data_IF_382740084383
#
_entry.id   IF_382740084383
#
_cell.length_a   1.000
_cell.length_b   1.000
_cell.length_c   1.000
_cell.angle_alpha   90.00
_cell.angle_beta   90.00
_cell.angle_gamma   90.00
#
_symmetry.space_group_name_H-M   'P 1'
#
loop_
_entity.id
_entity.type
_entity.pdbx_description
1 polymer ?
#
# COMPACT_ATOMS: atom_id res chain seq x y z
N UNK A 1 20.39 23.16 -14.74
CA UNK A 1 19.97 21.77 -13.98
C UNK A 1 20.71 21.19 -14.14
N UNK A 2 21.78 20.05 -13.38
CA UNK A 2 22.46 19.07 -13.64
C UNK A 2 21.56 18.03 -14.40
N UNK A 3 22.01 16.82 -14.74
CA UNK A 3 21.46 16.09 -15.33
C UNK A 3 22.53 14.61 -15.39
N UNK A 4 21.75 13.37 -15.20
CA UNK A 4 23.12 11.96 -15.76
C UNK A 4 22.19 11.37 -17.02
N UNK A 5 22.58 10.79 -17.34
CA UNK A 5 22.12 10.11 -18.79
C UNK A 5 22.13 8.46 -18.02
N UNK A 6 20.63 7.91 -18.37
CA UNK A 6 20.09 6.65 -17.79
C UNK A 6 19.60 5.62 -19.05
N UNK A 7 19.76 4.63 -19.09
CA UNK A 7 19.76 4.10 -20.52
C UNK A 7 18.55 2.57 -19.82
N UNK A 8 17.73 2.65 -20.69
CA UNK A 8 16.74 1.49 -20.73
C UNK A 8 16.94 0.78 -22.37
N UNK A 9 15.82 0.00 -22.38
CA UNK A 9 15.83 -0.88 -23.58
C UNK A 9 15.22 -0.04 -25.16
N UNK A 10 14.78 1.52 -24.53
CA UNK A 10 14.53 2.56 -25.55
C UNK A 10 15.61 2.96 -25.70
N UNK A 11 16.54 3.19 -25.13
CA UNK A 11 17.88 3.84 -25.17
C UNK A 11 18.38 5.11 -23.89
N UNK A 12 18.42 5.95 -24.52
CA UNK A 12 18.97 6.84 -23.40
C UNK A 12 18.15 8.22 -23.13
N UNK A 13 18.16 8.49 -22.20
CA UNK A 13 17.13 9.39 -21.44
C UNK A 13 17.99 10.28 -20.11
N UNK A 14 17.71 11.02 -20.40
CA UNK A 14 17.99 12.40 -19.04
C UNK A 14 17.42 12.58 -18.08
N UNK A 15 18.08 12.22 -16.75
CA UNK A 15 17.64 12.25 -15.53
C UNK A 15 17.76 13.08 -14.43
N UNK A 16 17.40 14.01 -13.27
CA UNK A 16 17.67 15.45 -13.07
C UNK A 16 19.05 14.65 -11.79
N UNK A 17 20.41 15.33 -12.18
CA UNK A 17 21.47 14.49 -11.06
C UNK A 17 21.27 14.03 -9.23
N UNK A 18 20.51 15.47 -8.94
CA UNK A 18 19.65 15.09 -7.30
C UNK A 18 18.39 14.19 -7.34
N UNK A 19 18.05 13.48 -8.49
CA UNK A 19 16.94 12.40 -8.43
C UNK A 19 17.32 10.66 -8.39
N UNK A 20 16.96 10.07 -7.37
CA UNK A 20 17.25 8.67 -7.64
C UNK A 20 16.52 7.89 -8.46
N UNK A 21 15.08 8.38 -9.17
CA UNK A 21 14.60 7.49 -10.26
C UNK A 21 15.57 7.17 -11.05
N UNK A 22 15.25 6.50 -11.94
CA UNK A 22 16.25 5.79 -13.63
C UNK A 22 14.96 6.31 -14.36
N UNK A 23 15.34 5.37 -15.39
CA UNK A 23 15.25 5.87 -17.41
C UNK A 23 13.58 5.35 -17.66
N UNK A 24 13.02 4.34 -16.61
CA UNK A 24 11.90 4.05 -16.78
C UNK A 24 10.79 5.06 -16.05
N UNK A 25 10.86 5.52 -14.94
CA UNK A 25 10.58 6.06 -14.15
C UNK A 25 10.24 8.41 -14.86
N UNK A 26 11.73 8.32 -15.52
CA UNK A 26 11.98 9.50 -16.33
C UNK A 26 10.94 9.75 -17.79
N UNK A 27 11.26 8.19 -18.43
CA UNK A 27 9.71 8.13 -19.23
C UNK A 27 8.50 8.24 -19.21
N UNK A 28 8.00 7.37 -17.94
CA UNK A 28 6.51 7.36 -17.76
C UNK A 28 6.49 8.70 -17.41
N UNK A 29 7.07 9.65 -16.74
CA UNK A 29 6.80 11.35 -16.73
C UNK A 29 6.73 12.05 -18.08
N UNK A 30 7.39 11.61 -18.92
CA UNK A 30 6.94 12.26 -19.98
C UNK A 30 6.06 11.46 -20.94
N UNK A 31 5.59 10.19 -20.95
CA UNK A 31 4.39 9.88 -21.53
C UNK A 31 2.80 9.96 -20.58
N UNK A 32 3.33 10.08 -19.98
CA UNK A 32 1.71 10.11 -18.63
C UNK A 32 1.68 11.54 -17.64
N UNK A 33 1.12 12.71 -18.66
CA UNK A 33 1.09 14.09 -18.09
C UNK A 33 -0.66 14.58 -17.66
N UNK A 34 -0.81 13.72 -17.15
CA UNK A 34 -2.32 13.28 -16.56
C UNK A 34 -2.72 13.64 -15.62
N UNK A 35 -3.12 14.91 -14.49
CA UNK A 35 -3.64 14.87 -13.78
C UNK A 35 -2.72 15.60 -12.60
N UNK A 36 -2.79 15.61 -11.51
CA UNK A 36 -2.05 16.11 -10.51
C UNK A 36 -0.18 15.77 -10.37
N UNK A 37 0.57 16.34 -10.96
CA UNK A 37 2.26 15.78 -10.61
C UNK A 37 2.41 15.17 -9.04
N UNK A 38 3.37 13.61 -9.04
CA UNK A 38 3.44 12.99 -7.96
C UNK A 38 2.17 12.96 -6.63
N UNK A 39 1.10 12.57 -8.37
CA UNK A 39 -0.31 12.18 -7.08
C UNK A 39 -0.56 10.24 -6.79
N UNK A 40 0.63 9.88 -7.05
CA UNK A 40 0.50 8.79 -6.37
C UNK A 40 0.06 9.08 -5.01
N UNK A 41 -0.57 8.12 -4.02
CA UNK A 41 -0.58 8.30 -2.64
C UNK A 41 0.62 7.35 -2.17
N UNK A 42 1.87 8.47 -0.81
CA UNK A 42 2.84 8.04 -0.29
C UNK A 42 2.43 6.39 0.33
N UNK A 43 1.08 6.46 0.64
CA UNK A 43 0.67 5.18 1.45
C UNK A 43 0.92 3.91 0.38
N UNK A 44 1.04 3.85 -0.55
CA UNK A 44 1.12 3.15 -1.55
C UNK A 44 2.58 2.76 -1.72
N UNK A 45 3.65 3.60 -1.85
CA UNK A 45 4.57 3.73 -2.10
C UNK A 45 4.98 2.99 -0.83
N UNK A 46 4.60 3.55 0.61
CA UNK A 46 5.48 2.69 1.58
C UNK A 46 5.09 1.20 1.74
N UNK A 47 3.54 0.97 0.88
CA UNK A 47 2.77 -0.87 0.49
C UNK A 47 4.43 -1.56 -0.35
N UNK A 48 4.77 -0.83 -0.88
CA UNK A 48 6.00 -1.15 -2.02
C UNK A 48 7.01 -1.24 -1.03
N UNK A 49 7.43 -0.21 -0.17
CA UNK A 49 8.28 -0.65 0.76
C UNK A 49 8.72 -1.58 1.76
N UNK A 50 7.49 -1.99 1.94
CA UNK A 50 7.36 -2.95 3.09
C UNK A 50 7.25 -4.61 2.15
N UNK A 51 6.69 -4.42 0.82
CA UNK A 51 6.51 -5.37 -0.24
C UNK A 51 8.55 -6.14 -0.38
N UNK A 52 8.85 -5.07 -1.41
CA UNK A 52 10.11 -4.41 -1.17
C UNK A 52 11.65 -5.65 -0.12
N UNK A 53 11.24 -4.96 0.67
CA UNK A 53 11.76 -4.83 1.64
C UNK A 53 11.87 -7.08 2.05
N UNK A 54 10.43 -7.38 2.40
CA UNK A 54 10.13 -8.65 2.45
C UNK A 54 10.27 -9.85 1.48
N UNK A 55 10.42 -8.93 0.32
CA UNK A 55 10.97 -9.61 -0.95
C UNK A 55 12.49 -10.29 -0.85
N UNK A 56 13.16 -9.29 -0.49
CA UNK A 56 14.59 -9.62 -0.52
C UNK A 56 14.99 -10.48 0.83
N UNK A 57 14.09 -10.35 1.95
CA UNK A 57 14.13 -11.05 3.10
C UNK A 57 14.13 -12.40 2.64
N UNK A 58 12.81 -12.91 2.08
CA UNK A 58 12.52 -14.21 1.57
C UNK A 58 13.44 -14.87 0.38
N UNK A 59 13.90 -14.01 -0.36
CA UNK A 59 15.15 -14.24 -1.64
C UNK A 59 15.86 -14.83 -1.09
N UNK A 60 16.67 -14.12 0.00
CA UNK A 60 18.00 -14.39 0.73
C UNK A 60 17.41 -15.89 1.37
N UNK A 61 16.57 -15.79 2.05
CA UNK A 61 16.00 -17.38 2.91
C UNK A 61 16.10 -18.57 1.94
N UNK A 62 15.90 -17.84 0.78
CA UNK A 62 15.73 -18.95 -0.52
C UNK A 62 17.21 -19.31 -1.17
N UNK A 63 18.04 -18.63 -0.83
CA UNK A 63 19.80 -18.27 -1.36
C UNK A 63 19.63 -18.41 -2.80
N UNK A 64 19.13 -17.14 -3.25
CA UNK A 64 18.61 -16.59 -4.83
C UNK A 64 18.79 -15.19 -4.54
N UNK A 65 19.34 -14.56 -3.46
CA UNK A 65 20.23 -13.12 -3.08
C UNK A 65 20.87 -13.25 -2.37
N UNK A 66 22.34 -12.49 -2.36
CA UNK A 66 22.95 -12.33 -1.26
C UNK A 66 22.69 -11.88 -0.23
N UNK A 67 23.39 -11.54 1.03
CA UNK A 67 22.84 -11.12 2.22
C UNK A 67 22.87 -10.05 2.16
N UNK A 68 24.41 -9.45 1.82
CA UNK A 68 24.55 -8.10 1.30
C UNK A 68 23.37 -7.04 0.58
N UNK A 69 23.41 -8.05 -0.67
CA UNK A 69 21.90 -7.40 -1.29
C UNK A 69 20.62 -7.17 -0.60
N UNK A 70 20.48 -8.13 -0.14
CA UNK A 70 19.23 -8.34 1.11
C UNK A 70 18.97 -7.42 2.12
N UNK A 71 20.19 -6.62 2.75
CA UNK A 71 20.68 -5.51 3.79
C UNK A 71 20.49 -4.35 3.00
N UNK A 72 21.22 -3.78 1.94
CA UNK A 72 21.35 -2.62 0.99
C UNK A 72 19.40 -2.17 0.93
N UNK A 73 18.65 -3.55 0.42
CA UNK A 73 17.27 -3.41 -0.37
C UNK A 73 16.56 -2.91 0.66
N UNK A 74 17.26 -3.67 2.30
CA UNK A 74 16.35 -3.48 3.26
C UNK A 74 16.69 -1.84 3.98
N UNK A 75 17.87 -1.22 4.31
CA UNK A 75 18.41 -0.52 4.52
C UNK A 75 17.65 1.01 4.12
N UNK A 76 16.94 0.70 2.73
CA UNK A 76 16.57 1.76 1.68
C UNK A 76 15.01 2.06 1.90
N UNK A 77 14.70 0.32 1.51
CA UNK A 77 13.19 0.59 2.63
C UNK A 77 12.73 0.61 3.82
N UNK A 78 13.66 0.86 4.59
CA UNK A 78 13.53 2.01 6.16
C UNK A 78 13.09 2.79 5.75
N UNK A 79 14.66 3.15 4.96
CA UNK A 79 14.32 4.92 4.49
C UNK A 79 13.24 5.92 4.08
N UNK A 80 12.78 4.38 3.13
CA UNK A 80 11.29 5.26 2.43
C UNK A 80 10.16 5.09 3.26
N UNK A 81 10.03 4.04 4.30
CA UNK A 81 9.29 4.27 5.30
C UNK A 81 9.31 4.82 6.48
N UNK A 82 10.49 5.78 6.83
CA UNK A 82 10.81 6.83 7.38
C UNK A 82 10.53 8.03 6.65
N UNK A 83 10.07 8.10 5.84
CA UNK A 83 9.89 9.47 4.73
C UNK A 83 10.67 10.19 4.37
N UNK A 84 11.76 9.66 4.24
CA UNK A 84 13.25 10.27 3.57
C UNK A 84 13.34 10.70 2.26
N UNK A 85 12.52 9.95 1.57
CA UNK A 85 12.48 9.63 0.00
C UNK A 85 11.34 10.16 -0.51
N UNK A 86 10.38 10.80 0.21
CA UNK A 86 9.36 10.99 -0.72
C UNK A 86 9.06 11.67 -1.53
N UNK A 87 10.20 12.73 -2.25
CA UNK A 87 10.41 13.59 -3.21
C UNK A 87 11.04 13.31 -4.44
N UNK A 88 10.80 11.52 -4.21
CA UNK A 88 11.53 10.63 -5.37
C UNK A 88 10.75 9.57 -6.19
N UNK A 89 9.13 10.11 -5.78
CA UNK A 89 8.29 9.45 -6.53
C UNK A 89 7.36 10.03 -6.96
N UNK A 90 7.97 10.63 -8.31
CA UNK A 90 7.26 12.07 -9.58
C UNK A 90 5.65 11.61 -9.96
N UNK A 91 5.34 10.19 -10.10
CA UNK A 91 4.72 9.69 -10.84
C UNK A 91 3.52 10.04 -10.42
N UNK A 92 2.11 10.27 -11.49
CA UNK A 92 0.83 10.21 -11.26
C UNK A 92 0.09 8.70 -10.86
N UNK A 93 -1.22 9.09 -10.47
CA UNK A 93 -2.12 7.72 -10.54
C UNK A 93 -2.45 7.03 -11.78
N UNK A 94 -2.84 8.11 -12.36
CA UNK A 94 -3.57 7.84 -14.36
C UNK A 94 -2.08 7.42 -14.92
N UNK A 95 -1.56 6.28 -15.15
CA UNK A 95 -0.28 5.78 -15.72
C UNK A 95 -1.11 4.33 -16.29
N UNK A 96 -0.39 3.23 -16.20
CA UNK A 96 -1.01 2.07 -16.56
C UNK A 96 -1.29 1.42 -15.35
N UNK A 97 -2.33 0.60 -15.96
CA UNK A 97 -3.22 -0.18 -15.00
C UNK A 97 -2.95 -1.28 -14.14
N UNK A 98 -1.67 -1.76 -14.91
CA UNK A 98 -1.10 -3.07 -13.63
C UNK A 98 -0.13 -2.06 -12.87
N UNK A 99 0.21 -0.62 -12.73
CA UNK A 99 1.08 -0.15 -11.98
C UNK A 99 2.24 -0.11 -12.11
N UNK A 100 3.25 -0.60 -12.91
CA UNK A 100 4.68 -1.16 -14.02
C UNK A 100 4.93 -0.15 -13.30
N UNK A 101 4.63 1.28 -14.19
CA UNK A 101 5.60 2.65 -13.70
C UNK A 101 6.00 2.80 -12.22
N UNK A 102 5.24 2.83 -11.53
CA UNK A 102 5.44 2.67 -10.08
C UNK A 102 6.13 1.92 -9.34
N UNK A 103 6.01 0.42 -9.55
CA UNK A 103 6.42 -0.73 -9.04
C UNK A 103 8.07 -0.43 -9.70
N UNK A 104 8.55 0.20 -11.28
CA UNK A 104 10.08 0.16 -11.45
C UNK A 104 10.42 1.82 -10.86
N UNK A 105 9.46 2.33 -10.81
CA UNK A 105 10.05 3.62 -9.86
C UNK A 105 10.56 3.31 -8.71
N UNK A 106 9.82 2.37 -7.47
CA UNK A 106 10.68 2.25 -6.75
C UNK A 106 11.62 1.32 -6.37
N UNK A 107 11.97 0.38 -7.56
CA UNK A 107 12.87 -0.22 -8.28
C UNK A 107 14.40 0.24 -8.39
N UNK A 108 14.12 1.24 -9.19
CA UNK A 108 14.93 2.29 -9.58
C UNK A 108 15.32 3.33 -8.29
N UNK A 109 14.57 3.70 -7.59
CA UNK A 109 15.21 4.48 -6.48
C UNK A 109 15.87 3.65 -5.51
N UNK A 110 15.19 2.19 -5.16
CA UNK A 110 16.09 1.45 -4.51
C UNK A 110 17.53 1.40 -4.70
N UNK A 111 17.54 1.54 -5.83
CA UNK A 111 18.70 0.83 -6.86
C UNK A 111 19.68 1.77 -6.59
N UNK A 112 19.55 2.88 -7.04
CA UNK A 112 20.09 4.41 -7.04
C UNK A 112 20.80 4.69 -5.72
N UNK A 113 19.51 4.90 -4.62
CA UNK A 113 19.69 4.72 -2.92
C UNK A 113 21.38 4.10 -2.47
N UNK A 114 21.34 2.73 -3.23
CA UNK A 114 22.42 1.94 -2.60
C UNK A 114 23.60 2.32 -3.00
N UNK A 115 23.80 3.02 -4.18
CA UNK A 115 25.10 3.73 -4.67
C UNK A 115 25.38 4.88 -3.66
N UNK A 116 24.58 5.67 -3.16
CA UNK A 116 24.74 6.76 -1.99
C UNK A 116 25.19 5.99 -0.66
N UNK A 117 24.50 5.11 -0.51
CA UNK A 117 24.95 3.96 0.79
C UNK A 117 26.37 3.77 0.98
N UNK A 118 26.58 3.03 -0.64
CA UNK A 118 28.06 2.35 -0.62
C UNK A 118 29.03 3.67 -0.99
N UNK A 119 28.91 5.10 -0.49
CA UNK A 119 29.49 5.86 -0.93
C UNK A 119 30.32 6.63 -2.08
N UNK A 120 29.10 6.26 -3.09
CA UNK A 120 29.47 6.10 -4.42
C UNK A 120 28.10 7.03 -5.18
N UNK A 121 28.24 7.81 -6.47
CA UNK A 121 27.74 8.70 -7.14
C UNK A 121 26.77 7.25 -7.87
N UNK A 122 25.40 8.43 -8.41
CA UNK A 122 25.16 7.17 -9.14
C UNK A 122 25.18 7.04 -10.57
N UNK A 123 25.92 5.79 -10.95
CA UNK A 123 25.82 5.37 -12.19
C UNK A 123 27.50 5.47 -11.94
N UNK A 124 28.19 5.68 -10.63
CA UNK A 124 29.35 5.33 -10.22
C UNK A 124 30.24 3.87 -10.78
N UNK A 125 30.68 3.22 -12.11
CA UNK A 125 30.79 1.56 -11.44
C UNK A 125 29.73 0.82 -12.01
N UNK A 126 30.22 -0.50 -10.81
CA UNK A 126 29.26 -1.44 -11.23
C UNK A 126 27.75 -1.26 -10.25
N UNK A 127 26.72 -1.81 -10.79
CA UNK A 127 25.69 -1.65 -9.62
C UNK A 127 25.73 -2.30 -8.57
N UNK A 128 25.35 -1.81 -7.33
CA UNK A 128 25.47 -2.57 -6.40
C UNK A 128 23.96 -3.43 -6.42
N UNK A 129 22.66 -2.45 -6.81
CA UNK A 129 21.45 -3.48 -7.19
C UNK A 129 20.77 -2.79 -8.25
N UNK A 130 21.21 -4.09 -9.15
CA UNK A 130 20.26 -4.06 -10.31
C UNK A 130 18.36 -4.35 -9.96
N UNK A 131 17.95 -3.05 -10.94
CA UNK A 131 16.32 -2.30 -10.31
C UNK A 131 15.47 -3.86 -10.71
N UNK A 132 15.64 -4.46 -11.77
CA UNK A 132 15.10 -6.01 -12.02
C UNK A 132 15.31 -6.94 -11.23
N UNK A 133 16.64 -7.45 -11.98
CA UNK A 133 17.39 -8.70 -11.35
C UNK A 133 17.62 -8.85 -10.02
N UNK A 134 17.71 -7.83 -8.98
CA UNK A 134 17.77 -7.71 -7.78
C UNK A 134 17.01 -7.34 -7.06
N UNK A 135 16.45 -5.87 -7.16
CA UNK A 135 15.19 -5.26 -6.81
C UNK A 135 14.07 -5.87 -6.88
N UNK A 136 14.15 -6.22 -8.04
CA UNK A 136 12.18 -6.66 -8.78
C UNK A 136 12.77 -8.57 -8.86
N UNK A 137 13.25 -9.15 -7.98
CA UNK A 137 13.68 -10.62 -8.44
C UNK A 137 12.45 -11.75 -7.89
N UNK A 138 12.12 -11.88 -8.30
CA UNK A 138 10.82 -13.36 -8.09
C UNK A 138 9.53 -12.27 -7.83
N UNK A 139 9.57 -11.28 -8.53
CA UNK A 139 8.11 -10.05 -8.70
C UNK A 139 8.14 -10.00 -10.74
N UNK A 140 6.55 -9.95 -10.06
CA UNK A 140 5.93 -9.06 -11.69
C UNK A 140 5.50 -7.52 -11.14
N UNK A 141 5.32 -6.85 -12.29
CA UNK A 141 4.43 -5.43 -11.79
C UNK A 141 2.82 -6.44 -11.22
N UNK A 142 2.43 -6.96 -11.99
CA UNK A 142 1.35 -7.88 -11.63
C UNK A 142 0.56 -8.49 -10.44
N UNK A 143 1.64 -8.45 -10.00
CA UNK A 143 1.38 -8.98 -8.52
C UNK A 143 2.03 -8.03 -7.00
N UNK A 144 3.13 -7.60 -7.51
CA UNK A 144 3.35 -6.66 -6.49
C UNK A 144 2.53 -4.97 -6.28
N UNK A 145 1.94 -4.52 -7.05
CA UNK A 145 1.05 -3.31 -6.99
C UNK A 145 0.33 -4.01 -6.57
N UNK A 146 -0.80 -5.11 -7.01
CA UNK A 146 -1.94 -5.49 -5.90
C UNK A 146 -1.60 -5.35 -4.01
N UNK A 147 -0.36 -6.21 -4.24
CA UNK A 147 0.11 -6.20 -2.51
C UNK A 147 0.38 -5.34 -2.10
N UNK A 148 1.08 -4.42 -2.39
CA UNK A 148 1.02 -2.54 -2.26
C UNK A 148 -0.48 -1.83 -1.89
N UNK A 149 -1.14 -2.07 -2.87
CA UNK A 149 -3.00 -1.83 -2.71
C UNK A 149 -3.20 -2.34 -1.07
N UNK A 150 -3.23 -3.40 -1.10
CA UNK A 150 -3.80 -4.29 0.23
C UNK A 150 -3.13 -3.95 1.49
N UNK A 151 -1.41 -3.99 1.37
CA UNK A 151 -0.91 -3.52 2.93
C UNK A 151 -1.17 -1.65 2.85
N UNK A 152 -1.14 -1.38 1.83
CA UNK A 152 -1.78 0.35 2.47
C UNK A 152 -3.09 0.94 2.75
N UNK A 153 -4.60 -0.03 1.96
CA UNK A 153 -5.40 -0.16 2.13
C UNK A 153 -5.94 -0.90 3.84
N UNK A 154 -4.80 -1.59 3.96
CA UNK A 154 -5.48 -2.33 5.18
C UNK A 154 -4.71 -1.48 6.74
N UNK A 155 -3.44 -1.00 6.26
CA UNK A 155 -2.82 -0.16 7.19
C UNK A 155 -3.42 1.20 7.39
N UNK A 156 -4.34 1.62 6.57
CA UNK A 156 -4.67 2.89 6.44
C UNK A 156 -6.07 2.84 7.54
N UNK A 157 -6.65 1.92 7.28
CA UNK A 157 -8.12 1.34 7.92
C UNK A 157 -7.91 0.94 9.18
N UNK A 158 -6.98 0.12 9.63
CA UNK A 158 -6.53 0.13 11.32
C UNK A 158 -6.00 0.75 11.89
N UNK A 159 -4.86 2.23 11.13
CA UNK A 159 -4.04 2.36 12.04
C UNK A 159 -4.72 4.02 11.78
N UNK A 160 -5.75 4.32 10.84
CA UNK A 160 -6.89 5.75 11.18
C UNK A 160 -8.13 5.69 11.09
N UNK A 161 -8.92 5.16 10.48
CA UNK A 161 -10.13 4.88 10.64
C UNK A 161 -10.84 4.23 11.39
N UNK A 162 -10.63 2.98 11.56
CA UNK A 162 -11.02 2.26 12.42
C UNK A 162 -10.72 3.13 14.16
N UNK A 163 -9.85 3.83 14.71
CA UNK A 163 -9.38 4.31 15.56
C UNK A 163 -10.51 5.33 15.60
N UNK A 164 -10.46 6.08 14.51
CA UNK A 164 -11.36 7.71 14.51
C UNK A 164 -12.87 7.39 14.71
N UNK A 165 -13.35 5.92 14.05
CA UNK A 165 -14.71 5.74 14.44
C UNK A 165 -14.89 5.06 15.18
N UNK A 166 -14.44 4.23 16.18
CA UNK A 166 -14.20 4.28 17.58
C UNK A 166 -14.53 5.31 18.49
N UNK A 167 -13.77 5.82 18.61
CA UNK A 167 -13.81 7.60 18.77
C UNK A 167 -14.80 8.06 19.18
N UNK A 168 -15.51 8.24 17.76
CA UNK A 168 -16.95 8.67 17.65
C UNK A 168 -17.99 8.30 18.48
N UNK A 169 -17.95 6.84 17.94
CA UNK A 169 -18.86 5.41 18.77
C UNK A 169 -19.22 6.15 19.89
N UNK A 170 -18.01 5.89 20.56
CA UNK A 170 -17.76 5.77 22.36
C UNK A 170 -18.33 7.17 22.67
N UNK A 171 -17.95 8.21 21.80
CA UNK A 171 -18.51 9.60 22.10
C UNK A 171 -20.00 9.74 22.49
N UNK A 172 -20.09 9.50 20.99
CA UNK A 172 -21.92 9.15 20.91
C UNK A 172 -22.26 8.17 21.95
N UNK A 173 -22.11 6.79 22.50
CA UNK A 173 -22.35 6.46 23.45
C UNK A 173 -22.29 6.56 24.71
N UNK A 174 -21.67 7.23 24.92
CA UNK A 174 -21.34 8.24 26.16
C UNK A 174 -22.32 9.33 26.60
N UNK A 175 -22.67 10.02 25.16
CA UNK A 175 -23.51 10.96 25.49
C UNK A 175 -24.95 10.69 25.67
N UNK A 176 -24.72 9.17 25.03
CA UNK A 176 -26.42 9.00 25.44
C UNK A 176 -26.81 8.48 26.49
N UNK A 177 -25.78 8.27 27.36
CA UNK A 177 -26.32 7.68 28.81
C UNK A 177 -26.08 9.19 29.43
N UNK A 178 -25.81 10.50 29.42
CA UNK A 178 -25.50 11.19 29.93
C UNK A 178 -26.79 12.22 29.79
N UNK A 179 -27.26 12.03 28.57
CA UNK A 179 -28.71 12.45 28.08
C UNK A 179 -29.91 11.61 28.54
N UNK A 180 -30.14 10.37 29.04
CA UNK A 180 -31.12 9.44 29.33
C UNK A 180 -32.16 10.04 29.87
N UNK A 181 -31.83 10.96 30.45
CA UNK A 181 -33.20 11.72 31.24
C UNK A 181 -33.99 12.88 30.73
N UNK A 182 -33.07 13.20 29.97
CA UNK A 182 -33.48 14.65 29.22
C UNK A 182 -34.87 14.17 28.04
N UNK A 183 -35.91 14.15 28.26
CA UNK A 183 -37.34 13.56 27.48
C UNK A 183 -37.48 14.99 26.27
N UNK A 184 -37.84 14.41 25.05
CA UNK A 184 -37.43 15.13 23.82
C UNK A 184 -39.09 14.90 23.24
N UNK A 185 -39.65 15.78 22.10
CA UNK A 185 -40.91 15.63 21.13
C UNK A 185 -40.06 14.58 20.47
N UNK A 186 -40.54 13.65 19.54
CA UNK A 186 -39.82 12.40 18.62
C UNK A 186 -40.47 13.16 17.59
N UNK A 187 -39.52 12.81 16.15
CA UNK A 187 -40.25 13.36 15.38
C UNK A 187 -40.01 12.14 13.46
N UNK A 188 -41.40 11.94 13.45
CA UNK A 188 -41.89 11.52 12.33
C UNK A 188 -42.19 12.30 11.10
N UNK A 189 -41.41 11.75 9.68
CA UNK A 189 -41.97 12.43 8.64
C UNK A 189 -41.66 13.88 8.52
N UNK A 190 -40.99 14.76 9.54
CA UNK A 190 -40.68 15.88 10.20
C UNK A 190 -41.97 16.32 11.20
N UNK A 191 -42.67 15.32 11.38
CA UNK A 191 -44.33 16.03 12.49
C UNK A 191 -43.80 15.78 13.38
N UNK A 192 -44.38 16.13 14.50
CA UNK A 192 -44.58 15.87 16.20
C UNK A 192 -45.16 14.68 16.04
N UNK A 193 -44.55 14.05 17.40
CA UNK A 193 -44.96 12.22 17.57
C UNK A 193 -44.72 12.36 18.93
N UNK A 194 -44.85 10.94 19.25
CA UNK A 194 -44.69 10.51 20.75
C UNK A 194 -43.40 10.79 21.41
N UNK A 195 -43.17 11.11 22.70
CA UNK A 195 -41.92 11.69 23.20
C UNK A 195 -40.65 10.26 23.25
N UNK A 196 -39.17 10.73 23.18
CA UNK A 196 -38.56 9.74 23.71
C UNK A 196 -37.51 10.64 24.18
N UNK A 197 -36.10 9.85 25.17
CA UNK A 197 -35.34 10.81 25.59
C UNK A 197 -34.15 10.93 24.47
N UNK A 198 -33.30 11.58 24.71
CA UNK A 198 -32.04 12.46 23.94
C UNK A 198 -31.21 11.39 23.73
N UNK A 199 -31.17 10.72 24.92
CA UNK A 199 -30.37 9.53 25.18
C UNK A 199 -30.55 8.36 24.18
N UNK A 200 -32.00 8.39 23.83
CA UNK A 200 -32.28 7.03 23.05
C UNK A 200 -32.44 7.42 21.69
N UNK A 201 -32.26 8.60 21.14
CA UNK A 201 -31.80 8.96 19.91
C UNK A 201 -30.16 9.22 19.70
N UNK A 202 -29.75 9.54 20.47
CA UNK A 202 -27.86 8.90 20.45
C UNK A 202 -27.62 7.90 20.51
N UNK A 203 -28.42 6.58 21.16
CA UNK A 203 -27.97 5.39 21.35
C UNK A 203 -28.27 4.66 20.05
N UNK A 204 -29.09 5.53 18.97
CA UNK A 204 -29.41 5.38 17.58
C UNK A 204 -27.78 5.50 16.47
N UNK A 205 -27.68 6.44 16.79
CA UNK A 205 -26.30 6.86 16.19
C UNK A 205 -25.39 6.03 16.49
N UNK A 206 -24.60 6.00 17.84
CA UNK A 206 -23.92 5.16 18.63
C UNK A 206 -24.03 3.24 18.00
N UNK A 207 -25.35 2.77 18.17
CA UNK A 207 -25.19 1.68 17.39
C UNK A 207 -25.01 1.47 15.71
N UNK A 208 -25.46 2.91 15.01
CA UNK A 208 -24.90 2.68 13.28
C UNK A 208 -23.74 2.68 13.37
N UNK A 209 -23.15 3.55 14.08
CA UNK A 209 -21.14 3.21 14.22
C UNK A 209 -20.72 1.74 14.02
N UNK A 210 -21.22 1.19 15.42
CA UNK A 210 -20.85 -0.27 16.12
C UNK A 210 -21.03 -1.12 15.06
N UNK A 211 -22.14 -1.32 14.17
CA UNK A 211 -22.44 -2.10 12.91
C UNK A 211 -21.80 -1.64 11.51
N UNK A 212 -21.40 -0.14 11.36
CA UNK A 212 -20.59 -0.07 10.38
C UNK A 212 -19.22 -0.27 10.85
N UNK A 213 -18.26 -0.05 11.91
CA UNK A 213 -16.99 -0.67 12.52
C UNK A 213 -17.44 -2.37 12.64
N UNK A 214 -18.23 -3.05 12.61
CA UNK A 214 -17.61 -4.82 12.58
C UNK A 214 -18.34 -4.69 10.63
N UNK A 215 -18.85 -4.13 10.12
CA UNK A 215 -19.04 -4.67 8.97
C UNK A 215 -17.20 -4.56 8.33
N UNK A 216 -16.78 -3.29 8.29
CA UNK A 216 -15.49 -3.20 8.22
C UNK A 216 -14.39 -4.33 8.43
N UNK A 217 -14.41 -4.51 9.91
CA UNK A 217 -13.48 -5.64 10.26
C UNK A 217 -13.68 -6.85 9.78
N UNK A 218 -15.22 -7.12 9.22
CA UNK A 218 -15.28 -8.33 8.65
C UNK A 218 -15.04 -8.73 7.25
N UNK A 219 -14.35 -7.55 6.68
CA UNK A 219 -13.67 -7.64 5.29
C UNK A 219 -12.13 -7.54 5.19
N UNK A 220 -11.71 -7.09 6.78
CA UNK A 220 -10.02 -7.35 6.82
C UNK A 220 -9.48 -8.63 6.57
N UNK A 221 -9.88 -10.02 6.61
CA UNK A 221 -9.53 -11.26 6.51
C UNK A 221 -8.88 -11.29 4.84
N UNK A 222 -10.00 -10.78 4.14
CA UNK A 222 -9.67 -10.92 2.64
C UNK A 222 -8.81 -9.94 2.16
N UNK A 223 -8.97 -8.71 2.92
CA UNK A 223 -7.85 -7.69 2.13
C UNK A 223 -6.17 -7.76 2.79
N UNK A 224 -6.37 -8.73 3.78
CA UNK A 224 -5.22 -9.75 4.35
C UNK A 224 -4.91 -10.32 3.14
N UNK A 225 -5.00 -11.31 2.40
CA UNK A 225 -4.82 -11.85 1.25
C UNK A 225 -4.11 -11.09 0.36
N UNK A 226 -2.52 -11.67 0.13
CA UNK A 226 -1.97 -11.22 -0.84
C UNK A 226 -1.04 -11.56 -2.22
N UNK A 227 -1.29 -11.21 -3.10
CA UNK A 227 -1.33 -11.38 -4.82
C UNK A 227 0.21 -12.07 -4.54
N UNK A 228 1.43 -11.68 -4.21
CA UNK A 228 2.72 -11.72 -4.55
C UNK A 228 3.15 -12.87 -4.13
N UNK A 229 3.80 -13.48 -5.48
CA UNK A 229 4.17 -14.38 -5.90
C UNK A 229 3.55 -15.36 -6.72
N UNK A 230 2.53 -14.55 -7.07
CA UNK A 230 1.51 -15.17 -8.68
C UNK A 230 2.36 -14.89 -9.46
N UNK A 231 2.84 -13.90 -9.59
CA UNK A 231 3.71 -13.34 -10.67
C UNK A 231 3.22 -12.91 -11.53
N UNK A 232 3.55 -13.15 -13.39
CA UNK A 232 3.32 -12.77 -14.47
C UNK A 232 1.08 -12.56 -14.56
N UNK A 233 1.01 -14.11 -14.30
CA UNK A 233 -0.44 -14.48 -14.52
C UNK A 233 -0.97 -15.27 -13.63
N UNK A 234 -0.77 -15.23 -12.13
CA UNK A 234 -1.12 -16.19 -11.04
C UNK A 234 -0.49 -17.95 -11.01
N UNK A 235 0.77 -18.26 -12.17
CA UNK A 235 0.94 -19.55 -11.45
C UNK A 235 2.71 -19.51 -10.94
N UNK A 236 2.83 -18.25 -10.79
CA UNK A 236 3.82 -18.59 -9.77
C UNK A 236 5.77 -18.64 -10.74
N UNK A 237 5.11 -18.74 -11.75
CA UNK A 237 6.68 -19.02 -12.89
C UNK A 237 7.64 -17.79 -12.28
N UNK A 238 8.70 -18.40 -12.30
CA UNK A 238 9.55 -17.60 -12.15
C UNK A 238 10.22 -17.07 -10.46
N UNK A 239 9.22 -17.43 -9.87
CA UNK A 239 9.51 -17.23 -8.50
C UNK A 239 9.76 -18.57 -7.60
N UNK A 240 10.97 -18.70 -6.73
CA UNK A 240 11.52 -20.32 -6.30
C UNK A 240 10.20 -20.60 -5.64
N UNK A 241 10.27 -21.56 -5.03
CA UNK A 241 8.84 -22.56 -4.28
C UNK A 241 9.12 -21.74 -2.56
N UNK A 242 7.95 -21.67 -2.12
CA UNK A 242 7.65 -21.27 -1.34
C UNK A 242 8.30 -19.46 -0.68
N UNK A 243 8.40 -18.77 -1.90
CA UNK A 243 8.14 -17.59 -2.07
C UNK A 243 7.46 -16.70 -1.24
N UNK A 244 6.45 -16.99 -2.30
CA UNK A 244 5.11 -16.21 -1.60
C UNK A 244 4.30 -16.29 0.23
N UNK A 245 4.85 -17.56 0.68
CA UNK A 245 4.96 -18.01 2.13
C UNK A 245 5.87 -17.34 2.81
N UNK A 246 6.83 -16.97 2.57
CA UNK A 246 7.84 -16.06 3.19
C UNK A 246 7.91 -15.26 3.06
N UNK A 247 7.39 -14.30 1.82
CA UNK A 247 7.41 -12.76 1.42
C UNK A 247 5.85 -12.42 2.36
N UNK A 248 5.19 -13.21 2.02
CA UNK A 248 3.95 -12.83 3.45
C UNK A 248 4.54 -12.32 4.90
N UNK A 249 5.01 -13.73 5.50
CA UNK A 249 5.51 -13.71 6.47
C UNK A 249 6.26 -12.59 6.75
N UNK A 250 7.11 -12.10 5.94
CA UNK A 250 8.25 -11.38 6.22
C UNK A 250 7.31 -9.40 6.50
N UNK A 251 5.87 -9.45 5.43
CA UNK A 251 5.27 -8.73 5.51
C UNK A 251 4.70 -8.27 6.84
N UNK A 252 4.34 -9.36 7.11
CA UNK A 252 3.49 -9.62 8.73
C UNK A 252 4.09 -8.89 9.87
N UNK A 253 4.70 -9.64 9.46
CA UNK A 253 6.36 -9.60 10.19
C UNK A 253 6.65 -8.08 10.73
N UNK A 254 7.18 -7.77 9.42
CA UNK A 254 7.78 -6.25 9.42
C UNK A 254 6.74 -4.65 9.86
N UNK A 255 5.23 -5.35 8.91
CA UNK A 255 4.48 -4.32 9.64
C UNK A 255 3.39 -4.83 10.62
N UNK A 256 3.66 -5.58 10.94
CA UNK A 256 2.60 -6.12 12.70
C UNK A 256 1.45 -6.11 12.35
N UNK A 257 1.04 -6.88 10.89
CA UNK A 257 -0.40 -6.57 10.73
C UNK A 257 -0.58 -8.49 10.67
N UNK A 258 -1.89 -8.65 10.00
CA UNK A 258 -1.94 -10.16 9.75
C UNK A 258 -2.05 -11.11 8.33
N UNK A 259 -1.00 -10.22 7.72
CA UNK A 259 -1.14 -10.50 6.02
C UNK A 259 -0.91 -11.95 5.73
N UNK A 260 -1.40 -12.39 5.24
CA UNK A 260 -1.31 -13.95 4.52
C UNK A 260 -1.44 -14.01 2.70
N UNK A 261 -0.51 -15.48 2.43
CA UNK A 261 -0.36 -15.36 1.09
C UNK A 261 -1.91 -15.75 0.29
N UNK A 262 -2.30 -15.17 -0.86
CA UNK A 262 -3.65 -15.66 -1.22
C UNK A 262 -3.83 -16.79 -1.50
N UNK A 263 -5.24 -17.37 -1.24
CA UNK A 263 -5.35 -18.89 -1.86
C UNK A 263 -5.54 -19.12 -3.09
N UNK A 264 -5.54 -18.08 -3.87
CA UNK A 264 -5.82 -18.39 -5.15
C UNK A 264 -5.09 -17.29 -5.91
N UNK A 265 -3.91 -17.07 -6.35
CA UNK A 265 -3.42 -15.84 -7.12
C UNK A 265 -4.11 -15.66 -8.50
N UNK A 266 -4.49 -16.20 -8.98
CA UNK A 266 -5.82 -15.87 -10.29
C UNK A 266 -6.45 -14.89 -10.03
N UNK A 267 -7.80 -15.39 -8.33
CA UNK A 267 -8.40 -13.94 -8.07
C UNK A 267 -7.85 -12.97 -8.10
N UNK A 268 -6.71 -13.21 -7.44
CA UNK A 268 -6.09 -12.07 -6.58
C UNK A 268 -5.39 -10.87 -7.46
N UNK A 269 -5.45 -11.29 -8.79
CA UNK A 269 -4.19 -10.88 -9.75
C UNK A 269 -5.77 -10.20 -11.19
N UNK A 270 -6.51 -11.23 -11.20
CA UNK A 270 -7.74 -10.85 -12.20
C UNK A 270 -8.82 -9.93 -11.60
N UNK A 271 -8.70 -10.23 -10.18
CA UNK A 271 -10.09 -9.44 -9.61
C UNK A 271 -9.33 -8.57 -8.27
N UNK A 272 -10.22 -7.39 -7.86
CA UNK A 272 -10.38 -6.39 -6.49
C UNK A 272 -10.94 -6.56 -5.98
N UNK A 273 -11.41 -7.74 -5.99
CA UNK A 273 -12.94 -8.14 -4.83
C UNK A 273 -12.73 -7.69 -3.65
N UNK A 274 -11.63 -8.20 -2.90
CA UNK A 274 -11.30 -7.83 -1.53
C UNK A 274 -11.43 -6.19 -1.54
N UNK A 275 -10.59 -5.34 -2.07
CA UNK A 275 -11.17 -3.77 -2.50
C UNK A 275 -12.22 -3.52 -2.57
N UNK A 276 -13.06 -3.87 -3.32
CA UNK A 276 -14.69 -3.18 -3.62
C UNK A 276 -15.56 -3.73 -2.10
N UNK A 277 -15.51 -4.90 -1.12
CA UNK A 277 -16.06 -5.49 -0.59
C UNK A 277 -15.69 -4.36 0.50
N UNK A 278 -14.13 -3.93 0.80
CA UNK A 278 -14.02 -2.67 1.73
C UNK A 278 -14.46 -1.48 1.88
N UNK A 279 -14.63 -1.54 0.50
CA UNK A 279 -15.08 0.06 0.07
C UNK A 279 -16.27 -0.30 0.15
N UNK A 280 -17.00 -1.21 -0.29
CA UNK A 280 -18.60 -1.21 0.14
C UNK A 280 -19.26 -1.03 1.54
N UNK A 281 -17.93 -1.74 2.84
CA UNK A 281 -18.27 -1.00 4.18
C UNK A 281 -18.21 0.10 4.52
N UNK A 282 -17.31 0.51 4.08
CA UNK A 282 -16.73 2.23 3.98
C UNK A 282 -17.58 3.35 3.33
N UNK A 283 -18.26 2.42 2.76
CA UNK A 283 -19.94 3.60 2.12
C UNK A 283 -21.06 3.07 3.19
N UNK A 284 -21.16 2.27 3.61
CA UNK A 284 -22.17 1.89 4.75
C UNK A 284 -21.56 2.60 5.83
N UNK A 285 -20.68 3.17 6.35
CA UNK A 285 -19.97 4.07 7.47
C UNK A 285 -20.69 5.66 6.54
N UNK A 286 -19.72 5.85 5.42
CA UNK A 286 -20.77 7.25 4.66
C UNK A 286 -22.28 7.48 4.69
N UNK A 287 -23.33 6.15 4.49
CA UNK A 287 -24.46 6.59 4.91
C UNK A 287 -24.65 6.73 6.18
N UNK A 288 -24.65 6.34 7.13
CA UNK A 288 -24.51 6.67 8.68
C UNK A 288 -24.31 7.60 9.54
#
# INVERSE_FOLDING_TARGET
MKYRVEKDTMGEVKVPADKLWGAQTARSLHNFKIGAPASMPLDIIYGFAYLKKSAAYANCELGVLSQEKRDLIAQVCDEILEGKLDDQFPLVIWQTGSGTQSNMNVNEVIANRAYQISGREVGDGEKPLHPNDDVNKSQSSNDTFPTAMSIACYKKIVEVTLPGLRGLQRTLAVKSIETEEVVKIGRTHFMDATPLTLGQEFSGYAAQLEYGIKAIETTLTHLAELALGGTAVGTGLNAPRNYDVLAAKYIAEFTGLPFVTAKNKFEALAAHDALVETHGALRQVAVS
#
